data_IF_664591519189
#
_entry.id   IF_664591519189
#
_cell.length_a   1.000
_cell.length_b   1.000
_cell.length_c   1.000
_cell.angle_alpha   90.00
_cell.angle_beta   90.00
_cell.angle_gamma   90.00
#
_symmetry.space_group_name_H-M   'P 1'
#
loop_
_entity.id
_entity.type
_entity.pdbx_description
1 polymer ?
#
# COMPACT_ATOMS: atom_id res chain seq x y z
N UNK A 1 30.46 -14.00 -9.51
CA UNK A 1 30.17 -12.55 -9.59
C UNK A 1 29.08 -12.50 -7.86
N UNK A 2 29.79 -11.33 -7.13
CA UNK A 2 29.36 -11.32 -5.57
C UNK A 2 28.08 -10.36 -5.90
N UNK A 3 26.62 -10.93 -5.69
CA UNK A 3 25.42 -10.63 -5.68
C UNK A 3 25.76 -9.55 -4.29
N UNK A 4 25.94 -7.96 -4.51
CA UNK A 4 25.82 -7.09 -3.46
C UNK A 4 24.76 -6.90 -3.55
N UNK A 5 23.80 -8.28 -2.52
CA UNK A 5 22.49 -7.89 -1.37
C UNK A 5 23.00 -6.75 -0.99
N UNK A 6 22.34 -5.64 -1.28
CA UNK A 6 21.94 -4.64 -0.75
C UNK A 6 21.25 -4.94 0.18
N UNK A 7 21.29 -4.70 1.24
CA UNK A 7 20.56 -5.05 2.81
C UNK A 7 20.03 -3.37 3.06
N UNK A 8 19.49 -2.43 2.06
CA UNK A 8 18.97 -1.59 2.43
C UNK A 8 17.23 -1.52 2.45
N UNK A 9 16.83 -1.65 4.11
CA UNK A 9 16.10 -2.09 5.09
C UNK A 9 15.55 -0.37 5.06
N UNK A 10 14.07 -0.83 5.07
CA UNK A 10 12.88 0.42 5.29
C UNK A 10 12.97 1.36 3.79
N UNK A 11 11.50 0.42 2.95
CA UNK A 11 11.05 1.97 1.88
C UNK A 11 10.09 2.41 2.89
N UNK A 12 10.06 4.07 2.77
CA UNK A 12 9.50 4.71 3.64
C UNK A 12 8.08 4.69 2.51
N UNK A 13 7.04 4.04 3.08
CA UNK A 13 5.97 4.27 2.28
C UNK A 13 5.19 5.38 2.38
N UNK A 14 4.83 6.49 1.41
CA UNK A 14 4.02 7.11 1.33
C UNK A 14 2.96 7.00 1.17
N UNK A 15 1.88 6.82 1.67
CA UNK A 15 0.48 6.60 1.60
C UNK A 15 -0.23 8.19 1.15
N UNK A 16 -0.67 8.35 -0.09
CA UNK A 16 -0.85 9.50 -0.04
C UNK A 16 -2.62 8.99 -0.87
N UNK A 17 -3.72 9.67 0.11
CA UNK A 17 -4.94 9.62 -0.27
C UNK A 17 -5.38 10.41 -1.54
N UNK A 18 -6.25 10.11 -2.61
CA UNK A 18 -6.58 10.82 -3.50
C UNK A 18 -7.98 11.06 -3.65
N UNK A 19 -8.56 10.87 -2.51
CA UNK A 19 -10.47 11.34 -2.99
C UNK A 19 -10.97 12.05 -1.89
N UNK A 20 -11.72 12.85 -2.41
CA UNK A 20 -12.29 13.89 -1.34
C UNK A 20 -13.22 12.81 -0.19
N UNK A 21 -12.90 12.64 0.88
CA UNK A 21 -13.56 11.84 1.85
C UNK A 21 -12.48 11.14 3.00
N UNK A 22 -11.72 12.05 3.74
CA UNK A 22 -10.84 11.58 4.48
C UNK A 22 -11.15 11.09 5.19
N UNK A 23 -11.08 9.56 5.84
CA UNK A 23 -11.54 9.19 7.24
C UNK A 23 -9.65 8.99 7.17
N UNK A 24 -9.63 10.07 8.07
CA UNK A 24 -7.56 10.16 8.94
C UNK A 24 -7.44 9.23 9.46
N UNK A 25 -8.67 8.45 10.18
CA UNK A 25 -8.62 7.27 11.46
C UNK A 25 -8.66 6.10 10.48
N UNK A 26 -8.83 5.66 10.01
CA UNK A 26 -8.51 4.40 8.71
C UNK A 26 -7.46 4.89 7.84
N UNK A 27 -6.80 5.85 7.23
CA UNK A 27 -5.67 5.76 6.91
C UNK A 27 -4.52 5.94 7.77
N UNK A 28 -4.53 6.53 9.37
CA UNK A 28 -3.58 5.94 9.89
C UNK A 28 -3.24 4.59 10.64
N UNK A 29 -4.62 3.88 10.48
CA UNK A 29 -4.55 2.51 10.66
C UNK A 29 -4.12 1.28 9.94
N UNK A 30 -4.59 1.98 8.28
CA UNK A 30 -3.93 1.17 7.59
C UNK A 30 -2.16 1.30 7.36
N UNK A 31 -1.87 2.35 6.98
CA UNK A 31 -0.43 2.79 7.42
C UNK A 31 0.69 2.80 8.30
N UNK A 32 -0.12 2.11 9.53
CA UNK A 32 1.01 1.77 10.24
C UNK A 32 0.72 0.09 10.41
N UNK A 33 -0.66 -0.55 9.98
CA UNK A 33 -0.26 -2.02 9.69
C UNK A 33 0.15 -2.62 8.31
N UNK A 34 0.29 -2.01 7.33
CA UNK A 34 0.98 -1.69 5.94
C UNK A 34 2.58 -1.68 6.43
N UNK A 35 3.22 -2.26 7.29
CA UNK A 35 4.30 -2.92 6.83
C UNK A 35 4.77 -3.84 5.83
N UNK A 36 5.30 -3.66 4.44
CA UNK A 36 6.15 -4.52 3.70
C UNK A 36 7.07 -4.57 3.31
N UNK A 37 7.81 -6.14 3.16
CA UNK A 37 9.42 -5.50 2.96
C UNK A 37 9.61 -5.95 1.39
N UNK A 38 9.97 -4.53 0.94
CA UNK A 38 10.16 -4.73 -0.87
C UNK A 38 12.03 -4.49 -0.80
N UNK A 39 12.68 -5.85 -0.43
CA UNK A 39 13.66 -5.60 -0.39
C UNK A 39 14.21 -6.30 -1.89
N UNK A 40 13.20 -7.73 -1.90
CA UNK A 40 13.16 -8.55 -3.14
C UNK A 40 12.70 -8.07 -4.20
N UNK A 41 11.86 -6.21 -4.23
CA UNK A 41 11.68 -5.57 -5.30
C UNK A 41 12.58 -5.07 -5.79
N UNK A 42 12.95 -4.84 -7.36
CA UNK A 42 13.49 -3.96 -8.00
C UNK A 42 12.78 -2.33 -8.29
N UNK A 43 12.89 -1.79 -6.42
CA UNK A 43 12.62 -0.26 -7.65
C UNK A 43 13.15 0.60 -8.89
N UNK A 44 12.60 1.03 -9.58
CA UNK A 44 12.79 2.07 -10.22
C UNK A 44 13.02 3.39 -10.22
N UNK A 45 14.66 3.38 -10.47
CA UNK A 45 15.28 4.55 -10.18
C UNK A 45 15.03 5.40 -11.08
N UNK A 46 14.46 5.30 -12.23
CA UNK A 46 13.77 6.53 -13.29
C UNK A 46 12.50 6.38 -13.08
N UNK A 47 11.28 5.34 -13.01
CA UNK A 47 9.92 5.53 -12.87
C UNK A 47 9.15 5.65 -11.49
N UNK A 48 8.29 6.07 -11.40
CA UNK A 48 7.38 6.27 -10.16
C UNK A 48 7.02 4.84 -9.69
N UNK A 49 7.82 4.59 -8.45
CA UNK A 49 7.13 3.08 -7.57
C UNK A 49 6.15 3.62 -7.02
N UNK A 50 5.00 3.40 -7.11
CA UNK A 50 3.63 3.39 -6.97
C UNK A 50 2.36 2.61 -7.13
N UNK A 51 1.83 2.25 -6.18
CA UNK A 51 0.88 1.45 -6.35
C UNK A 51 -0.91 1.82 -5.87
N UNK A 52 -1.74 2.11 -7.20
CA UNK A 52 -3.24 2.71 -5.99
C UNK A 52 -4.02 1.31 -6.14
N UNK A 53 -4.87 1.55 -5.07
CA UNK A 53 -5.64 0.43 -4.54
C UNK A 53 -7.23 1.39 -4.85
N UNK A 54 -7.77 0.37 -4.88
CA UNK A 54 -9.62 0.64 -5.16
C UNK A 54 -10.03 -0.38 -3.95
N UNK A 55 -10.83 -0.19 -3.29
CA UNK A 55 -10.95 -1.41 -2.14
C UNK A 55 -12.57 -0.66 -1.38
N UNK A 56 -13.44 -1.60 -0.69
CA UNK A 56 -14.06 -1.33 0.17
C UNK A 56 -13.90 -2.01 1.52
N UNK A 57 -14.65 -1.33 2.24
CA UNK A 57 -14.38 -2.43 3.96
C UNK A 57 -15.95 -2.65 4.50
N UNK A 58 -16.08 -3.86 4.35
CA UNK A 58 -17.44 -4.71 4.58
C UNK A 58 -16.98 -5.11 5.47
N UNK A 59 -17.68 -5.07 7.32
CA UNK A 59 -17.60 -5.92 7.81
C UNK A 59 -16.34 -6.04 8.65
N UNK A 60 -15.57 -4.82 8.64
CA UNK A 60 -13.99 -4.77 8.46
C UNK A 60 -12.97 -5.69 8.21
N UNK A 61 -13.46 -6.08 7.36
CA UNK A 61 -12.46 -6.89 5.97
C UNK A 61 -12.38 -5.99 4.73
N UNK A 62 -10.93 -6.03 4.53
CA UNK A 62 -10.93 -5.24 2.86
C UNK A 62 -11.38 -6.10 1.59
N UNK A 63 -12.35 -5.53 0.87
CA UNK A 63 -12.57 -6.19 -0.57
C UNK A 63 -11.86 -4.88 -1.27
N UNK A 64 -11.00 -6.07 -2.59
CA UNK A 64 -10.35 -5.40 -3.22
C UNK A 64 -11.38 -5.15 -4.50
N UNK A 65 -11.44 -3.80 -5.12
CA UNK A 65 -12.33 -3.62 -6.35
C UNK A 65 -11.33 -3.28 -7.16
N UNK A 66 -9.92 -2.63 -7.29
CA UNK A 66 -9.07 -2.70 -8.04
C UNK A 66 -7.92 -2.63 -8.13
N UNK A 67 -6.73 -2.59 -9.11
CA UNK A 67 -5.31 -1.77 -8.43
C UNK A 67 -4.53 -1.71 -9.84
N UNK A 68 -3.42 -0.84 -9.78
CA UNK A 68 -3.28 0.00 -10.94
C UNK A 68 -1.42 0.30 -10.40
N UNK A 69 -0.32 0.26 -10.87
CA UNK A 69 0.52 0.53 -10.61
C UNK A 69 2.12 -0.63 -10.85
N UNK A 70 3.26 -0.58 -10.46
CA UNK A 70 4.20 -1.70 -10.64
C UNK A 70 3.47 -2.86 -10.29
N UNK A 71 3.81 -4.06 -10.68
CA UNK A 71 3.04 -5.12 -10.66
C UNK A 71 3.81 -5.98 -9.44
N UNK A 72 4.98 -6.02 -9.01
CA UNK A 72 5.74 -6.52 -8.06
C UNK A 72 4.67 -5.97 -6.64
N UNK A 73 5.09 -4.47 -6.77
CA UNK A 73 3.89 -3.84 -5.48
C UNK A 73 3.29 -3.97 -5.57
N UNK A 74 2.04 -4.02 -6.65
CA UNK A 74 0.57 -4.20 -6.57
C UNK A 74 0.61 -5.54 -6.02
N UNK A 75 1.01 -6.44 -6.39
CA UNK A 75 0.73 -8.03 -5.20
C UNK A 75 0.85 -7.97 -3.87
N UNK A 76 2.09 -7.24 -3.31
CA UNK A 76 2.44 -7.50 -1.77
C UNK A 76 1.40 -6.37 -1.07
N UNK A 77 1.32 -4.77 -1.84
CA UNK A 77 0.05 -4.22 -1.22
C UNK A 77 -1.22 -4.80 -1.11
N UNK A 78 -1.50 -5.38 -2.41
CA UNK A 78 -2.93 -6.00 -2.48
C UNK A 78 -2.90 -7.12 -1.38
N UNK A 79 -1.82 -8.11 -1.71
CA UNK A 79 -2.21 -9.26 -0.09
C UNK A 79 -2.39 -8.31 1.42
N UNK A 80 -1.28 -7.72 1.40
CA UNK A 80 -1.40 -6.95 3.19
C UNK A 80 -2.44 -6.18 3.10
N UNK A 81 -3.35 -5.50 2.04
CA UNK A 81 -4.73 -5.14 2.45
C UNK A 81 -5.52 -6.13 2.70
N UNK A 82 -5.52 -6.92 1.69
CA UNK A 82 -7.07 -8.77 2.43
C UNK A 82 -6.40 -8.95 3.49
N UNK A 83 -5.47 -9.33 3.64
CA UNK A 83 -5.07 -9.88 5.06
C UNK A 83 -5.08 -8.78 6.01
N UNK A 84 -5.92 -7.43 6.24
CA UNK A 84 -5.96 -6.45 7.43
C UNK A 84 -7.18 -6.34 7.57
N UNK A 85 -7.37 -6.57 9.13
CA UNK A 85 -8.64 -6.51 9.98
C UNK A 85 -8.37 -5.05 10.05
N UNK A 86 -9.79 -4.29 9.53
CA UNK A 86 -9.98 -2.76 10.10
C UNK A 86 -10.87 -2.44 11.55
N UNK A 87 -10.44 -1.95 12.63
CA UNK A 87 -11.34 -1.44 13.64
C UNK A 87 -11.58 -0.14 13.53
N UNK A 88 -10.97 0.66 12.55
CA UNK A 88 -11.92 2.06 12.67
C UNK A 88 -13.04 2.00 12.14
N UNK A 89 -14.05 2.68 12.51
CA UNK A 89 -15.03 2.65 12.04
C UNK A 89 -15.41 2.98 10.20
N UNK A 90 -15.77 2.80 9.31
CA UNK A 90 -15.58 2.71 8.25
C UNK A 90 -17.00 2.83 7.74
N UNK A 91 -17.30 3.52 6.43
CA UNK A 91 -19.09 3.36 5.56
C UNK A 91 -18.41 2.41 4.53
N UNK A 92 -19.34 1.15 4.72
CA UNK A 92 -19.20 0.27 4.00
C UNK A 92 -19.49 0.52 2.65
N UNK A 93 -20.29 1.77 2.22
CA UNK A 93 -21.18 1.90 1.20
C UNK A 93 -20.30 3.25 0.48
N UNK A 94 -18.79 3.31 1.17
CA UNK A 94 -17.82 4.33 0.57
C UNK A 94 -16.89 3.10 -0.46
N UNK A 95 -16.37 3.66 -1.33
CA UNK A 95 -15.43 3.30 -1.82
C UNK A 95 -13.91 4.13 -1.73
N UNK A 96 -12.99 3.28 -1.15
CA UNK A 96 -11.48 4.04 -0.71
C UNK A 96 -10.57 3.86 -1.74
N UNK A 97 -10.01 4.94 -2.54
CA UNK A 97 -8.70 4.84 -3.62
C UNK A 97 -7.89 5.49 -3.00
N UNK A 98 -6.62 4.58 -2.39
CA UNK A 98 -5.32 5.11 -2.04
C UNK A 98 -4.44 4.39 -3.08
N UNK A 99 -3.43 5.88 -2.58
CA UNK A 99 -1.90 5.61 -3.52
C UNK A 99 -0.87 5.63 -2.50
N UNK A 100 -0.38 4.55 -2.83
CA UNK A 100 0.69 3.85 -2.25
C UNK A 100 2.04 4.26 -2.41
N UNK A 101 3.02 5.19 -2.61
CA UNK A 101 4.44 5.52 -3.11
C UNK A 101 5.38 5.10 -2.36
N UNK A 102 6.98 4.67 -2.88
CA UNK A 102 7.56 3.56 -2.59
C UNK A 102 9.16 4.31 -3.11
N UNK A 103 9.93 4.72 -2.41
CA UNK A 103 11.03 5.22 -3.03
C UNK A 103 12.28 4.18 -2.20
N UNK A 104 13.18 3.90 -2.63
CA UNK A 104 14.76 3.35 -1.97
C UNK A 104 14.82 4.64 -1.11
N UNK A 105 15.53 4.17 0.04
CA UNK A 105 16.22 4.65 0.80
C UNK A 105 17.89 4.23 0.27
N UNK A 106 18.42 4.96 0.43
CA UNK A 106 19.85 5.13 -0.22
C UNK A 106 21.03 5.44 0.89
#
# INVERSE_FOLDING_TARGET
MKKLIAAIVLSLITVSVSFAGENPKLWKEINRKLKVDVSQVSLSKIHKNYVVVKFRIVEGEVEILGSLGSEELRALIVNKLEEMDIVSKSDESKIYRYKFNFRAEG
#
